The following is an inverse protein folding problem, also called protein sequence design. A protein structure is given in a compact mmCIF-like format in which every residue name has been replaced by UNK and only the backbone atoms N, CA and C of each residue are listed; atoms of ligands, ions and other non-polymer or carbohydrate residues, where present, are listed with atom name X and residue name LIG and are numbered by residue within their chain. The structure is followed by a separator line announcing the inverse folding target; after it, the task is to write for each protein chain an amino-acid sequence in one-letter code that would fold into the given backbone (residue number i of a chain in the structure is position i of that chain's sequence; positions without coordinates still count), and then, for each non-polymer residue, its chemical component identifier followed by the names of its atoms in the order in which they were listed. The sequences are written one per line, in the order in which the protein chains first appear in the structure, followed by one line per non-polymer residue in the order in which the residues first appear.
data_IF_212260338247
#
_entry.id   IF_212260338247
#
_cell.length_a   1.000
_cell.length_b   1.000
_cell.length_c   1.000
_cell.angle_alpha   90.00
_cell.angle_beta   90.00
_cell.angle_gamma   90.00
#
_symmetry.space_group_name_H-M   'P 1'
#
loop_
_entity.id
_entity.type
_entity.pdbx_description
1 polymer ?
#
# COMPACT_ATOMS: atom_id res chain seq x y z
N UNK A 1 9.10 -8.06 4.93
CA UNK A 1 7.84 -7.95 4.12
C UNK A 1 8.06 -8.64 2.87
N UNK A 2 7.15 -9.16 2.47
CA UNK A 2 7.30 -10.11 1.17
C UNK A 2 6.63 -9.05 0.38
N UNK A 3 7.68 -8.99 -0.75
CA UNK A 3 7.60 -7.81 -2.25
C UNK A 3 7.41 -8.60 -3.28
N UNK A 4 6.25 -7.50 -4.26
CA UNK A 4 5.72 -8.41 -5.44
C UNK A 4 7.59 -9.13 -6.64
N UNK A 5 8.58 -9.07 -5.84
CA UNK A 5 9.86 -9.08 -6.92
C UNK A 5 10.21 -10.72 -5.81
N UNK A 6 9.75 -10.81 -4.74
CA UNK A 6 10.45 -11.94 -3.80
C UNK A 6 9.28 -13.02 -4.58
N UNK A 7 8.10 -12.66 -5.00
CA UNK A 7 7.11 -13.49 -5.26
C UNK A 7 7.49 -14.31 -6.66
N UNK A 8 7.91 -12.98 -7.78
CA UNK A 8 8.32 -13.45 -9.31
C UNK A 8 9.53 -14.32 -9.00
N UNK A 9 10.84 -14.38 -7.96
CA UNK A 9 12.21 -14.62 -8.18
C UNK A 9 11.66 -16.15 -7.09
N UNK A 10 10.81 -16.24 -6.69
CA UNK A 10 10.48 -17.67 -6.27
C UNK A 10 10.56 -19.36 -7.23
N UNK A 11 11.87 -19.80 -6.48
CA UNK A 11 11.51 -20.75 -7.49
C UNK A 11 11.03 -22.10 -6.10
N UNK A 12 10.02 -22.53 -6.59
CA UNK A 12 9.17 -23.97 -5.89
C UNK A 12 10.04 -25.32 -6.35
N UNK A 13 10.09 -26.31 -5.63
CA UNK A 13 10.49 -27.60 -5.35
C UNK A 13 9.47 -28.17 -5.82
N UNK A 14 9.62 -29.15 -7.66
CA UNK A 14 8.83 -30.01 -7.93
C UNK A 14 8.96 -31.13 -7.18
N UNK A 15 7.26 -31.76 -7.08
CA UNK A 15 7.43 -33.64 -6.37
C UNK A 15 6.33 -33.86 -7.05
N UNK A 16 6.19 -35.64 -7.40
CA UNK A 16 5.15 -36.24 -8.52
C UNK A 16 4.48 -36.24 -8.05
N UNK A 17 3.33 -35.64 -7.39
CA UNK A 17 1.90 -35.53 -6.58
C UNK A 17 1.76 -34.05 -6.16
N UNK A 18 2.56 -33.06 -6.68
CA UNK A 18 2.42 -31.48 -6.61
C UNK A 18 1.85 -30.98 -7.69
N UNK A 19 1.74 -29.91 -7.38
CA UNK A 19 0.96 -28.69 -8.18
C UNK A 19 1.50 -28.54 -9.42
N UNK A 20 0.94 -28.39 -10.91
CA UNK A 20 1.50 -28.02 -11.90
C UNK A 20 2.21 -26.69 -11.90
N UNK A 21 3.62 -26.70 -12.25
CA UNK A 21 4.42 -25.53 -12.19
C UNK A 21 4.10 -24.71 -13.28
N UNK A 22 3.24 -24.63 -14.31
CA UNK A 22 2.55 -23.71 -15.31
C UNK A 22 1.21 -22.86 -14.39
N UNK A 23 0.53 -24.00 -13.86
CA UNK A 23 -0.74 -23.59 -12.96
C UNK A 23 -0.03 -22.52 -11.95
N UNK A 24 0.90 -23.11 -11.18
CA UNK A 24 1.64 -21.79 -9.96
C UNK A 24 1.84 -20.74 -10.77
N UNK A 25 2.42 -20.83 -11.57
CA UNK A 25 2.90 -19.95 -12.25
C UNK A 25 2.54 -18.78 -12.44
N UNK A 26 1.24 -18.99 -13.70
CA UNK A 26 -0.23 -18.17 -13.97
C UNK A 26 -1.23 -17.64 -12.61
N UNK A 27 -1.06 -18.56 -11.47
CA UNK A 27 -1.47 -17.91 -10.40
C UNK A 27 -0.29 -16.95 -9.79
N UNK A 28 0.74 -16.74 -9.67
CA UNK A 28 2.04 -15.98 -8.86
C UNK A 28 1.29 -15.02 -9.89
N UNK A 29 1.40 -14.99 -10.91
CA UNK A 29 1.03 -13.90 -12.22
C UNK A 29 0.28 -12.91 -11.36
N UNK A 30 -1.08 -13.45 -11.37
CA UNK A 30 -1.99 -13.25 -10.78
C UNK A 30 -2.17 -11.80 -9.33
N UNK A 31 -1.10 -12.72 -8.30
CA UNK A 31 -1.15 -12.35 -6.91
C UNK A 31 -0.10 -10.94 -6.96
N UNK A 32 0.51 -11.23 -8.02
CA UNK A 32 1.54 -10.29 -8.29
C UNK A 32 1.43 -8.98 -8.73
N UNK A 33 0.06 -9.37 -10.01
CA UNK A 33 -0.62 -7.97 -10.17
C UNK A 33 -1.50 -7.46 -8.81
N UNK A 34 -2.12 -8.48 -8.13
CA UNK A 34 -2.94 -7.46 -7.19
C UNK A 34 -2.30 -6.82 -5.80
N UNK A 35 -0.88 -7.73 -5.62
CA UNK A 35 -0.32 -7.09 -4.66
C UNK A 35 0.34 -5.65 -5.09
N UNK A 36 0.91 -5.77 -6.26
CA UNK A 36 1.68 -4.11 -6.92
C UNK A 36 0.37 -3.35 -7.11
N UNK A 37 -1.40 -3.65 -7.25
CA UNK A 37 -2.03 -2.27 -6.86
C UNK A 37 -2.23 -2.40 -5.60
N UNK A 38 -2.72 -2.97 -4.68
CA UNK A 38 -2.78 -2.56 -3.47
C UNK A 38 -1.78 -2.18 -3.17
N UNK A 39 -0.58 -2.01 -3.11
CA UNK A 39 1.12 -1.17 -2.59
C UNK A 39 0.70 0.38 -3.38
N UNK A 40 0.22 0.67 -4.23
CA UNK A 40 -0.04 1.25 -5.14
C UNK A 40 -1.16 2.34 -4.71
N UNK A 41 -2.52 1.67 -4.52
CA UNK A 41 -3.45 2.04 -3.61
C UNK A 41 -3.25 2.61 -2.21
N UNK A 42 -2.45 1.40 -1.30
CA UNK A 42 -2.19 1.77 -0.05
C UNK A 42 -1.35 3.16 -0.28
N UNK A 43 -0.25 3.58 -1.30
CA UNK A 43 0.57 4.48 -0.85
C UNK A 43 -0.36 5.94 -1.10
N UNK A 44 -0.94 5.31 -2.23
CA UNK A 44 -2.15 6.95 -2.39
C UNK A 44 -2.85 7.36 -1.42
N UNK A 45 -3.58 6.73 -0.42
CA UNK A 45 -4.32 6.21 0.23
C UNK A 45 -3.43 7.28 1.67
N UNK A 46 -2.26 6.69 1.84
CA UNK A 46 -1.26 7.21 2.73
C UNK A 46 -0.74 8.59 2.51
N UNK A 47 -0.60 9.07 1.31
CA UNK A 47 -0.64 10.49 0.79
C UNK A 47 -1.46 11.18 1.19
N UNK A 48 -2.77 10.92 1.02
CA UNK A 48 -4.14 11.58 0.90
C UNK A 48 -4.35 11.62 2.53
N UNK A 49 -3.88 10.85 3.64
CA UNK A 49 -3.99 10.99 4.91
C UNK A 49 -2.90 12.15 5.79
N UNK A 50 -1.80 11.79 4.90
CA UNK A 50 -0.66 13.32 4.97
C UNK A 50 -1.27 14.22 4.83
N UNK A 51 -1.65 14.62 4.05
CA UNK A 51 -2.63 16.05 3.21
C UNK A 51 -3.33 16.07 3.71
N UNK A 52 -4.14 15.32 4.29
CA UNK A 52 -5.27 15.74 5.25
C UNK A 52 -5.54 16.27 6.60
N UNK A 53 -4.20 15.77 6.90
CA UNK A 53 -3.62 16.02 8.04
C UNK A 53 -3.09 17.17 8.49
N UNK A 54 -1.63 17.31 7.14
CA UNK A 54 -1.76 18.97 7.35
C UNK A 54 -2.56 20.09 6.83
N UNK A 55 -3.58 20.27 5.96
CA UNK A 55 -4.52 20.56 6.22
C UNK A 55 -5.63 21.27 7.28
N UNK A 56 -5.78 20.10 8.26
CA UNK A 56 -6.51 20.19 9.26
C UNK A 56 -5.44 20.91 10.51
N UNK A 57 -3.89 20.44 10.76
CA UNK A 57 -3.06 21.35 11.38
C UNK A 57 -3.09 22.59 11.16
N UNK A 58 -3.13 22.98 9.77
CA UNK A 58 -2.95 24.29 9.64
C UNK A 58 -4.21 25.37 9.58
N UNK A 59 -5.69 24.64 9.66
CA UNK A 59 -6.66 25.24 10.04
C UNK A 59 -6.78 25.56 11.73
N UNK A 60 -6.10 24.29 12.69
CA UNK A 60 -6.19 24.41 14.14
C UNK A 60 -4.73 25.21 14.32
N UNK A 61 -4.24 25.87 13.39
CA UNK A 61 -3.33 26.89 13.97
C UNK A 61 -4.20 28.51 13.67
N UNK A 62 -4.95 28.53 12.67
CA UNK A 62 -5.77 29.50 12.39
C UNK A 62 -6.38 29.86 13.06
N UNK A 63 -7.68 29.12 13.81
CA UNK A 63 -8.55 29.15 14.17
C UNK A 63 -8.40 29.37 15.81
N UNK A 64 -7.11 29.16 16.26
CA UNK A 64 -5.97 29.67 17.51
C UNK A 64 -6.22 31.40 17.77
N UNK A 65 -6.00 31.96 16.92
CA UNK A 65 -5.56 33.29 16.58
C UNK A 65 -6.91 34.09 16.50
N UNK A 66 -8.09 33.67 16.76
CA UNK A 66 -9.02 34.52 16.45
C UNK A 66 -9.49 34.55 18.27
N UNK A 67 -9.52 33.80 18.91
CA UNK A 67 -9.98 34.00 20.71
C UNK A 67 -9.39 34.87 21.50
N UNK A 68 -8.40 35.66 20.84
CA UNK A 68 -7.81 36.94 21.71
C UNK A 68 -7.51 37.97 21.49
N UNK A 69 -8.59 38.56 21.31
CA UNK A 69 -8.72 39.95 21.26
C UNK A 69 -9.18 40.88 22.33
N UNK A 70 -8.43 41.78 23.20
CA UNK A 70 -8.53 42.05 24.46
C UNK A 70 -9.71 42.76 25.06
N UNK A 71 -10.48 42.78 25.75
CA UNK A 71 -11.26 43.74 26.32
C UNK A 71 -10.93 44.29 27.59
#
# INVERSE_FOLDING_TARGET
MLSAEDIVNKQFKTKRDGYDPDDVDDFLDEVVKELRRIQIENDGLNQKVLATESRVAELQRGGGSIAAGPI
#
